data_IF_900046439869
#
_entry.id   IF_900046439869
#
_cell.length_a   1.000
_cell.length_b   1.000
_cell.length_c   1.000
_cell.angle_alpha   90.00
_cell.angle_beta   90.00
_cell.angle_gamma   90.00
#
_symmetry.space_group_name_H-M   'P 1'
#
loop_
_entity.id
_entity.type
_entity.pdbx_description
1 polymer ?
#
# COMPACT_ATOMS: atom_id res chain seq x y z
N UNK A 1 -54.45 -18.46 -15.79
CA UNK A 1 -53.70 -17.57 -14.84
C UNK A 1 -52.25 -18.07 -15.43
N UNK A 2 -51.82 -16.27 -15.91
CA UNK A 2 -50.34 -16.25 -16.83
C UNK A 2 -49.45 -15.82 -15.99
N UNK A 3 -48.75 -16.38 -15.56
CA UNK A 3 -47.33 -15.87 -14.30
C UNK A 3 -46.56 -14.66 -15.06
N UNK A 4 -46.41 -13.73 -14.32
CA UNK A 4 -45.21 -12.59 -14.45
C UNK A 4 -43.88 -13.31 -15.08
N UNK A 5 -42.79 -12.40 -15.81
CA UNK A 5 -41.62 -13.29 -16.30
C UNK A 5 -40.85 -11.33 -15.99
N UNK A 6 -41.19 -11.21 -14.80
CA UNK A 6 -40.14 -9.85 -14.50
C UNK A 6 -39.17 -9.47 -15.16
N UNK A 7 -38.54 -9.19 -16.29
CA UNK A 7 -37.12 -8.90 -17.19
C UNK A 7 -36.40 -8.58 -15.68
N UNK A 8 -35.19 -9.21 -15.04
CA UNK A 8 -34.50 -8.33 -14.09
C UNK A 8 -33.37 -7.29 -14.63
N UNK A 9 -33.99 -6.39 -14.32
CA UNK A 9 -33.27 -5.19 -14.84
C UNK A 9 -31.37 -5.52 -14.04
N UNK A 10 -30.96 -5.40 -15.62
CA UNK A 10 -29.10 -4.89 -15.60
C UNK A 10 -28.51 -4.29 -14.02
N UNK A 11 -27.78 -4.17 -13.63
CA UNK A 11 -27.33 -3.19 -12.35
C UNK A 11 -27.35 -1.81 -13.13
N UNK A 12 -27.88 -1.10 -12.69
CA UNK A 12 -27.75 0.28 -13.91
C UNK A 12 -26.49 0.70 -14.14
N UNK A 13 -25.74 1.18 -15.34
CA UNK A 13 -24.43 1.33 -15.26
C UNK A 13 -24.70 2.50 -14.48
N UNK A 14 -23.77 3.51 -13.30
CA UNK A 14 -23.83 4.65 -13.18
C UNK A 14 -23.26 5.79 -14.40
N UNK A 15 -24.28 6.08 -14.30
CA UNK A 15 -24.13 7.51 -15.75
C UNK A 15 -22.88 7.82 -15.22
N UNK A 16 -21.92 8.17 -16.77
CA UNK A 16 -20.69 8.48 -16.68
C UNK A 16 -21.23 10.10 -16.52
N UNK A 17 -21.95 10.92 -16.39
CA UNK A 17 -21.50 12.37 -15.80
C UNK A 17 -22.22 12.57 -14.98
N UNK A 18 -22.76 11.91 -14.16
CA UNK A 18 -22.99 11.70 -12.48
C UNK A 18 -21.71 12.03 -11.88
N UNK A 19 -22.37 13.33 -10.68
CA UNK A 19 -21.10 13.60 -10.12
C UNK A 19 -21.68 13.62 -8.48
N UNK A 20 -20.58 12.74 -7.46
CA UNK A 20 -21.01 12.65 -6.03
C UNK A 20 -21.13 13.63 -5.63
N UNK A 21 -21.72 13.95 -4.29
CA UNK A 21 -21.99 14.87 -3.38
C UNK A 21 -20.39 15.54 -2.92
N UNK A 22 -19.68 14.52 -2.58
CA UNK A 22 -18.16 14.54 -2.15
C UNK A 22 -17.34 14.71 -2.92
N UNK A 23 -17.19 15.56 -4.45
CA UNK A 23 -16.52 15.22 -5.66
C UNK A 23 -16.09 17.16 -6.00
N UNK A 24 -15.57 17.50 -4.55
CA UNK A 24 -15.45 18.63 -4.58
C UNK A 24 -13.74 18.93 -5.95
N UNK A 25 -13.48 19.45 -6.58
CA UNK A 25 -12.86 20.18 -7.65
C UNK A 25 -11.55 20.21 -6.66
N UNK A 26 -11.80 20.72 -5.39
CA UNK A 26 -10.39 21.37 -4.93
C UNK A 26 -9.75 19.72 -3.97
N UNK A 27 -10.33 19.12 -4.31
CA UNK A 27 -9.32 17.47 -4.38
C UNK A 27 -8.20 17.10 -4.42
N UNK A 28 -7.06 16.72 -4.03
CA UNK A 28 -5.85 16.07 -4.24
C UNK A 28 -6.33 14.95 -4.36
N UNK A 29 -6.17 14.30 -5.15
CA UNK A 29 -6.37 12.69 -5.14
C UNK A 29 -5.22 11.73 -5.24
N UNK A 30 -4.17 12.19 -5.18
CA UNK A 30 -2.77 11.43 -4.87
C UNK A 30 -1.88 12.10 -4.11
N UNK A 31 -0.76 11.37 -3.05
CA UNK A 31 -0.12 12.20 -2.95
C UNK A 31 1.18 10.58 -2.87
N UNK A 32 2.26 11.42 -3.38
CA UNK A 32 2.93 12.11 -3.51
C UNK A 32 2.62 13.29 -5.30
N UNK A 33 2.35 14.22 -5.16
CA UNK A 33 2.71 15.00 -6.24
C UNK A 33 3.25 14.71 -7.47
N UNK A 34 3.01 14.67 -8.74
CA UNK A 34 3.89 14.49 -9.82
C UNK A 34 4.69 15.02 -10.07
N UNK A 35 6.44 15.15 -9.98
CA UNK A 35 7.49 15.52 -9.98
C UNK A 35 8.16 15.24 -11.01
N UNK A 36 7.86 14.31 -11.54
CA UNK A 36 8.39 14.20 -13.14
C UNK A 36 9.60 12.53 -13.37
N UNK A 37 10.29 12.98 -11.88
CA UNK A 37 10.85 11.50 -11.72
C UNK A 37 9.81 10.55 -11.26
N UNK A 38 8.54 10.66 -10.37
CA UNK A 38 7.76 9.42 -10.17
C UNK A 38 6.51 9.29 -11.16
N UNK A 39 6.57 9.22 -12.36
CA UNK A 39 5.83 9.66 -13.15
C UNK A 39 4.97 8.23 -13.27
N UNK A 40 5.57 6.47 -13.04
CA UNK A 40 4.92 5.34 -13.23
C UNK A 40 4.00 5.15 -11.94
N UNK A 41 4.97 5.59 -10.30
CA UNK A 41 4.01 5.76 -9.25
C UNK A 41 2.74 6.67 -9.15
N UNK A 42 2.87 7.45 -10.03
CA UNK A 42 1.97 8.81 -9.56
C UNK A 42 0.60 8.43 -10.94
N UNK A 43 0.90 7.99 -12.04
CA UNK A 43 0.01 7.67 -12.79
C UNK A 43 -0.41 6.23 -12.54
N UNK A 44 -0.28 4.64 -12.38
CA UNK A 44 -0.84 4.10 -11.58
C UNK A 44 -1.49 4.74 -10.83
N UNK A 45 -1.08 5.73 -9.32
CA UNK A 45 -2.57 6.10 -8.24
C UNK A 45 -3.57 6.94 -8.96
N UNK A 46 -2.97 7.74 -9.85
CA UNK A 46 -4.33 8.65 -10.15
C UNK A 46 -5.18 7.80 -10.80
N UNK A 47 -4.56 6.85 -12.21
CA UNK A 47 -5.55 6.01 -13.24
C UNK A 47 -6.19 5.14 -11.42
N UNK A 48 -6.12 4.67 -10.53
CA UNK A 48 -6.75 4.00 -9.48
C UNK A 48 -8.04 5.15 -8.30
N UNK A 49 -7.48 6.08 -8.55
CA UNK A 49 -8.63 7.26 -8.17
C UNK A 49 -9.47 7.54 -8.53
N UNK A 50 -9.28 7.86 -10.27
CA UNK A 50 -10.09 7.93 -11.33
C UNK A 50 -10.80 6.80 -12.00
N UNK A 51 -10.24 5.94 -11.50
CA UNK A 51 -11.32 4.27 -11.46
C UNK A 51 -12.35 4.05 -10.37
N UNK A 52 -11.98 3.96 -9.08
CA UNK A 52 -12.86 4.68 -8.43
C UNK A 52 -13.72 4.96 -7.84
N UNK A 53 -14.12 6.33 -8.97
CA UNK A 53 -14.95 7.21 -9.17
C UNK A 53 -15.49 7.31 -10.18
N UNK A 54 -15.46 6.58 -11.46
CA UNK A 54 -15.50 6.00 -12.45
C UNK A 54 -15.47 7.15 -13.73
N UNK A 55 -14.77 7.88 -13.63
CA UNK A 55 -13.98 8.85 -14.08
C UNK A 55 -13.19 8.81 -15.40
N UNK A 56 -12.46 7.68 -15.29
CA UNK A 56 -11.02 7.58 -15.82
C UNK A 56 -11.28 7.43 -17.33
N UNK A 57 -12.77 7.34 -17.87
CA UNK A 57 -13.29 7.48 -19.27
C UNK A 57 -12.75 8.87 -19.98
N UNK A 58 -12.75 10.20 -19.41
CA UNK A 58 -12.50 11.09 -19.60
C UNK A 58 -10.63 11.46 -19.77
N UNK A 59 -10.06 10.24 -19.63
CA UNK A 59 -8.30 10.55 -19.56
C UNK A 59 -8.22 9.10 -20.66
N UNK A 60 -9.09 8.65 -20.81
CA UNK A 60 -8.23 7.32 -21.97
C UNK A 60 -9.12 7.54 -23.29
N UNK A 61 -10.26 8.80 -23.33
CA UNK A 61 -10.82 8.61 -24.46
C UNK A 61 -11.89 7.84 -24.65
N UNK A 62 -12.08 6.80 -24.12
CA UNK A 62 -13.34 6.10 -23.76
C UNK A 62 -14.77 6.81 -23.71
N UNK A 63 -14.76 8.34 -22.88
CA UNK A 63 -15.49 8.94 -23.39
C UNK A 63 -16.03 10.23 -24.17
N UNK A 64 -15.69 10.14 -25.19
CA UNK A 64 -15.85 11.56 -25.98
C UNK A 64 -16.93 12.30 -26.09
N UNK A 65 -16.74 13.68 -26.17
CA UNK A 65 -17.90 14.25 -26.16
C UNK A 65 -19.13 14.29 -26.84
N UNK A 66 -20.15 14.58 -26.05
CA UNK A 66 -21.03 13.82 -26.91
C UNK A 66 -21.52 14.70 -28.10
N UNK A 67 -22.65 14.59 -28.90
CA UNK A 67 -23.60 15.59 -29.83
C UNK A 67 -25.14 16.09 -29.28
N UNK A 68 -25.14 15.44 -28.48
CA UNK A 68 -26.26 16.21 -27.62
C UNK A 68 -26.28 17.08 -26.52
N UNK A 69 -26.85 18.48 -26.81
CA UNK A 69 -26.88 19.58 -26.06
C UNK A 69 -26.97 19.46 -24.29
N UNK A 70 -27.45 18.71 -23.94
CA UNK A 70 -27.87 18.10 -22.71
C UNK A 70 -26.84 17.70 -22.12
N UNK A 71 -26.03 16.64 -22.78
CA UNK A 71 -24.87 15.60 -22.39
C UNK A 71 -23.62 16.40 -22.80
N UNK A 72 -23.38 17.13 -23.71
CA UNK A 72 -22.60 18.04 -23.70
C UNK A 72 -22.12 19.49 -22.29
N UNK A 73 -23.13 19.84 -21.71
CA UNK A 73 -23.03 20.65 -20.58
C UNK A 73 -22.45 19.79 -19.31
N UNK A 74 -23.24 18.49 -18.96
CA UNK A 74 -22.61 17.55 -18.17
C UNK A 74 -21.35 16.71 -18.39
N UNK A 75 -20.74 16.42 -19.72
CA UNK A 75 -19.85 16.12 -19.84
C UNK A 75 -18.79 17.17 -19.64
N UNK A 76 -18.82 18.36 -19.61
CA UNK A 76 -17.91 19.81 -19.44
C UNK A 76 -17.65 19.70 -18.06
N UNK A 77 -18.71 19.79 -17.52
CA UNK A 77 -19.05 19.73 -16.41
C UNK A 77 -18.18 18.54 -15.36
N UNK A 78 -17.67 17.56 -15.97
CA UNK A 78 -16.93 16.00 -15.84
C UNK A 78 -15.41 16.33 -16.06
N UNK A 79 -15.75 16.47 -17.38
CA UNK A 79 -14.05 17.20 -17.90
C UNK A 79 -13.33 17.92 -16.91
N UNK A 80 -14.11 19.41 -16.73
CA UNK A 80 -13.34 19.94 -16.06
C UNK A 80 -12.91 19.84 -14.22
N UNK A 81 -14.19 18.69 -13.92
CA UNK A 81 -13.78 18.24 -12.65
C UNK A 81 -12.47 16.81 -12.50
N UNK A 82 -12.21 16.46 -13.32
CA UNK A 82 -11.30 15.69 -13.67
C UNK A 82 -10.03 16.15 -14.18
N UNK A 83 -10.24 17.47 -14.96
CA UNK A 83 -9.05 18.47 -15.22
C UNK A 83 -8.42 18.95 -14.03
N UNK A 84 -9.55 19.43 -12.59
CA UNK A 84 -9.32 19.80 -11.82
C UNK A 84 -8.28 19.12 -10.49
N UNK A 85 -8.82 17.84 -10.46
CA UNK A 85 -7.93 17.01 -9.88
C UNK A 85 -6.77 16.52 -9.99
N UNK A 86 -6.14 16.54 -11.63
CA UNK A 86 -4.80 16.26 -12.48
C UNK A 86 -4.45 17.68 -12.01
N UNK A 87 -4.91 18.45 -12.39
CA UNK A 87 -3.90 20.02 -11.75
C UNK A 87 -4.06 20.03 -10.13
N UNK A 88 -4.84 19.42 -9.53
CA UNK A 88 -4.38 19.54 -8.04
C UNK A 88 -3.63 18.18 -7.64
N UNK A 89 -3.14 17.71 -8.23
CA UNK A 89 -2.15 16.22 -8.33
C UNK A 89 -0.61 16.41 -8.68
N UNK A 90 -0.50 17.23 -9.76
CA UNK A 90 0.61 17.84 -9.95
C UNK A 90 1.56 18.82 -9.10
N UNK A 91 2.84 18.73 -8.95
CA UNK A 91 3.72 20.14 -8.61
C UNK A 91 3.07 21.41 -9.20
N UNK A 92 3.32 22.01 -8.14
CA UNK A 92 3.35 23.84 -8.37
C UNK A 92 4.38 23.95 -10.18
N UNK A 93 5.04 23.58 -10.50
CA UNK A 93 6.05 23.73 -11.64
C UNK A 93 5.77 22.93 -12.66
N UNK A 94 4.74 22.00 -12.67
CA UNK A 94 4.58 21.59 -13.80
C UNK A 94 2.56 22.12 -14.57
N UNK A 95 2.19 22.11 -13.19
CA UNK A 95 0.75 23.00 -13.35
C UNK A 95 0.66 24.02 -14.06
N UNK A 96 0.97 24.83 -14.31
CA UNK A 96 1.28 26.03 -15.37
C UNK A 96 1.24 25.30 -16.75
N UNK A 97 1.98 24.65 -17.05
CA UNK A 97 1.95 23.90 -18.43
C UNK A 97 0.80 23.23 -18.49
N UNK A 98 0.40 23.20 -18.34
CA UNK A 98 -1.09 22.09 -18.60
C UNK A 98 -2.13 22.99 -18.04
N UNK A 99 -2.29 24.04 -17.30
CA UNK A 99 -3.58 24.77 -17.24
C UNK A 99 -4.44 25.03 -18.59
N UNK A 100 -3.70 25.46 -19.56
CA UNK A 100 -4.79 26.08 -20.70
C UNK A 100 -5.01 24.97 -21.66
N UNK A 101 -4.48 23.68 -21.56
CA UNK A 101 -5.58 22.12 -21.93
C UNK A 101 -7.19 22.49 -22.20
N UNK A 102 -8.00 22.68 -22.82
CA UNK A 102 -9.32 21.95 -22.97
C UNK A 102 -9.92 20.97 -22.72
N UNK A 103 -9.26 19.84 -22.29
CA UNK A 103 -9.22 18.57 -21.70
C UNK A 103 -8.75 18.14 -21.11
N UNK A 104 -9.49 17.25 -19.61
CA UNK A 104 -8.49 16.21 -19.72
C UNK A 104 -7.85 15.59 -19.94
N UNK A 105 -8.10 14.64 -21.07
CA UNK A 105 -7.69 13.74 -22.44
C UNK A 105 -6.29 14.56 -22.63
N UNK A 106 -6.04 15.93 -23.21
CA UNK A 106 -5.44 16.59 -23.53
C UNK A 106 -4.14 16.67 -22.17
N UNK A 107 -4.57 17.35 -21.23
CA UNK A 107 -3.98 16.87 -20.19
C UNK A 107 -3.07 15.76 -19.85
N UNK A 108 -4.08 14.87 -19.76
CA UNK A 108 -3.45 12.96 -19.68
C UNK A 108 -2.12 12.75 -20.43
N UNK A 109 -2.53 13.00 -22.15
CA UNK A 109 -1.49 12.81 -23.12
C UNK A 109 -0.57 13.55 -22.87
N UNK A 110 -0.78 15.07 -22.59
CA UNK A 110 0.59 15.91 -22.43
C UNK A 110 1.77 15.11 -21.42
N UNK A 111 0.98 15.31 -20.36
CA UNK A 111 1.55 14.83 -18.88
C UNK A 111 2.25 13.11 -19.08
N UNK A 112 1.43 12.41 -19.74
CA UNK A 112 2.02 10.99 -20.65
C UNK A 112 3.14 10.90 -21.00
N UNK A 113 3.17 11.74 -22.58
CA UNK A 113 4.44 12.18 -23.01
C UNK A 113 5.77 12.64 -22.71
N UNK A 114 5.46 13.61 -22.01
CA UNK A 114 6.71 14.70 -21.67
C UNK A 114 7.31 13.43 -20.25
N UNK A 115 6.78 12.59 -18.77
CA UNK A 115 6.95 12.63 -17.98
C UNK A 115 6.77 10.63 -18.35
N UNK A 116 6.23 9.85 -19.34
CA UNK A 116 6.84 8.65 -19.15
C UNK A 116 8.02 8.07 -19.62
N UNK A 117 8.90 9.02 -19.67
CA UNK A 117 10.39 8.20 -20.91
C UNK A 117 10.93 8.15 -19.54
N UNK A 118 11.38 8.69 -18.09
CA UNK A 118 11.75 8.74 -16.89
C UNK A 118 11.69 7.66 -16.17
N UNK A 119 11.16 6.14 -16.32
CA UNK A 119 11.84 4.84 -15.64
C UNK A 119 12.65 4.70 -16.26
N UNK A 120 13.32 5.01 -16.53
CA UNK A 120 14.67 3.61 -17.22
C UNK A 120 16.09 4.21 -16.47
N UNK A 121 16.61 5.44 -15.68
CA UNK A 121 17.12 5.85 -14.97
C UNK A 121 16.97 5.62 -12.93
N UNK A 122 15.51 5.44 -13.14
CA UNK A 122 14.90 5.25 -11.62
C UNK A 122 14.95 3.45 -11.88
N UNK A 123 14.81 2.13 -12.38
CA UNK A 123 14.88 1.38 -13.09
C UNK A 123 16.62 0.61 -12.53
N UNK A 124 17.43 1.30 -13.23
CA UNK A 124 19.01 1.60 -13.12
C UNK A 124 19.51 1.47 -11.55
N UNK A 125 18.88 2.94 -11.06
CA UNK A 125 19.44 3.07 -9.44
C UNK A 125 18.79 1.93 -8.44
N UNK A 126 17.44 1.28 -8.69
CA UNK A 126 16.75 0.05 -7.92
C UNK A 126 17.46 -0.74 -7.94
N UNK A 127 18.13 -1.12 -9.17
CA UNK A 127 18.58 -2.56 -9.33
C UNK A 127 20.40 -2.36 -8.73
N UNK A 128 21.20 -1.14 -9.20
CA UNK A 128 22.26 -0.74 -8.70
C UNK A 128 21.97 -1.18 -7.21
N UNK A 129 21.36 -0.48 -6.57
CA UNK A 129 20.42 -0.69 -4.87
C UNK A 129 20.50 -2.07 -4.48
N UNK A 130 19.48 -3.12 -5.09
CA UNK A 130 19.55 -3.93 -4.64
C UNK A 130 20.70 -5.23 -4.82
N UNK A 131 21.50 -4.93 -5.74
CA UNK A 131 22.57 -5.60 -5.91
C UNK A 131 23.82 -5.04 -5.44
N UNK A 132 24.21 -3.86 -4.63
CA UNK A 132 24.90 -3.16 -3.70
C UNK A 132 24.40 -3.48 -2.47
N UNK A 133 23.24 -3.89 -1.81
CA UNK A 133 22.74 -4.09 -0.41
C UNK A 133 23.31 -5.29 0.01
N UNK A 134 24.28 -5.36 0.97
CA UNK A 134 24.61 -6.31 1.88
C UNK A 134 24.31 -5.79 3.36
N UNK A 135 24.24 -7.54 4.03
CA UNK A 135 23.73 -7.48 5.47
C UNK A 135 24.51 -6.77 6.34
N UNK A 136 25.69 -6.71 6.40
CA UNK A 136 26.65 -5.84 6.81
C UNK A 136 26.43 -5.40 8.26
N UNK A 137 26.20 -6.33 9.08
CA UNK A 137 26.26 -6.46 10.57
C UNK A 137 24.39 -5.94 10.94
N UNK A 138 23.44 -5.59 9.96
CA UNK A 138 22.33 -5.81 10.22
C UNK A 138 21.55 -7.24 10.59
N UNK A 139 20.60 -7.44 11.24
CA UNK A 139 19.79 -8.41 11.44
C UNK A 139 19.21 -9.15 10.39
N UNK A 140 19.26 -10.30 9.56
CA UNK A 140 18.65 -11.05 8.23
C UNK A 140 17.22 -9.87 7.97
N UNK A 141 16.64 -10.23 9.43
CA UNK A 141 15.22 -9.56 9.27
C UNK A 141 14.92 -8.12 8.54
N UNK A 142 16.27 -6.81 9.13
CA UNK A 142 16.27 -5.62 8.54
C UNK A 142 16.86 -5.47 7.32
N UNK A 143 17.59 -6.61 6.98
CA UNK A 143 18.00 -6.45 5.40
C UNK A 143 16.85 -6.98 4.32
N UNK A 144 16.31 -8.09 4.75
CA UNK A 144 14.91 -8.66 4.24
C UNK A 144 14.09 -7.58 4.10
N UNK A 145 14.26 -6.78 4.88
CA UNK A 145 12.64 -5.67 5.14
C UNK A 145 13.46 -4.76 3.53
N UNK A 146 14.90 -3.91 3.89
CA UNK A 146 14.97 -3.02 3.02
C UNK A 146 14.91 -4.06 1.48
N UNK A 147 15.29 -4.95 1.57
CA UNK A 147 15.71 -5.45 0.23
C UNK A 147 14.27 -5.22 -0.28
N UNK A 148 13.12 -5.87 0.79
CA UNK A 148 11.66 -6.12 -0.24
C UNK A 148 11.36 -4.72 -0.40
N UNK A 149 11.28 -3.95 0.27
CA UNK A 149 11.29 -2.73 -0.24
C UNK A 149 11.30 -1.84 -1.68
N UNK A 150 12.86 -2.31 -2.08
CA UNK A 150 13.39 -2.07 -3.44
C UNK A 150 12.76 -2.92 -4.45
N UNK A 151 11.94 -4.13 -4.27
CA UNK A 151 11.85 -5.19 -5.43
C UNK A 151 10.26 -4.45 -5.52
N UNK A 152 9.77 -4.48 -4.37
CA UNK A 152 8.32 -3.42 -4.07
C UNK A 152 7.76 -2.24 -5.12
N UNK A 153 9.15 -1.61 -5.15
CA UNK A 153 9.10 -0.15 -5.62
C UNK A 153 9.62 -0.78 -6.74
N UNK A 154 10.29 -1.45 -7.40
CA UNK A 154 10.91 -1.54 -8.29
C UNK A 154 9.86 -2.18 -9.58
N UNK A 155 8.99 -3.02 -8.72
CA UNK A 155 7.72 -4.20 -9.78
C UNK A 155 7.08 -3.27 -9.53
N UNK A 156 6.62 -1.71 -8.66
CA UNK A 156 5.90 -1.15 -8.86
C UNK A 156 5.67 0.02 -10.63
N UNK A 157 7.07 0.15 -10.37
CA UNK A 157 7.31 1.01 -12.44
C UNK A 157 7.11 -0.14 -13.26
N UNK A 158 7.89 -1.19 -12.93
CA UNK A 158 7.95 -2.29 -13.99
C UNK A 158 6.31 -2.72 -14.92
N UNK A 159 5.70 -3.04 -13.31
CA UNK A 159 4.11 -3.39 -13.57
C UNK A 159 4.05 -4.38 -14.95
N UNK A 160 4.26 -5.72 -14.15
CA UNK A 160 4.13 -6.84 -15.40
C UNK A 160 2.40 -6.77 -15.46
N UNK A 161 2.55 -6.34 -17.12
CA UNK A 161 0.97 -6.86 -17.50
C UNK A 161 0.64 -7.93 -17.85
N UNK A 162 -0.77 -8.97 -16.62
CA UNK A 162 -0.93 -10.17 -16.71
C UNK A 162 -1.71 -10.64 -17.84
N UNK A 163 -1.10 -11.56 -18.22
CA UNK A 163 -0.76 -12.24 -19.73
C UNK A 163 -2.27 -13.24 -18.86
N UNK A 164 -3.15 -13.32 -19.87
CA UNK A 164 -4.42 -14.44 -19.77
C UNK A 164 -3.92 -15.74 -20.22
N UNK A 165 -2.73 -15.86 -21.51
CA UNK A 165 -2.18 -16.73 -21.16
C UNK A 165 -1.23 -17.65 -19.77
N UNK A 166 -1.20 -18.76 -19.88
CA UNK A 166 -0.42 -19.48 -18.61
C UNK A 166 0.88 -18.85 -18.44
N UNK A 167 1.57 -18.50 -18.94
CA UNK A 167 3.07 -17.83 -18.99
C UNK A 167 3.16 -16.47 -17.85
N UNK A 168 2.12 -15.94 -17.84
CA UNK A 168 2.20 -15.02 -16.58
C UNK A 168 2.43 -15.82 -15.42
N UNK A 169 2.34 -17.03 -15.08
CA UNK A 169 2.89 -17.80 -13.43
C UNK A 169 4.22 -17.70 -14.23
N UNK A 170 5.22 -18.34 -15.10
CA UNK A 170 6.29 -18.29 -15.27
C UNK A 170 7.03 -17.14 -15.29
N UNK A 171 6.39 -16.12 -15.41
CA UNK A 171 7.59 -14.58 -15.33
C UNK A 171 7.35 -14.46 -13.59
N UNK A 172 6.22 -14.70 -12.96
CA UNK A 172 6.32 -14.41 -11.39
C UNK A 172 6.91 -15.49 -10.74
N UNK A 173 7.29 -16.77 -11.23
CA UNK A 173 8.71 -17.58 -11.20
C UNK A 173 9.55 -17.56 -11.13
N UNK A 174 9.93 -17.01 -12.60
CA UNK A 174 11.12 -16.27 -12.27
C UNK A 174 11.74 -15.02 -11.40
N UNK A 175 10.61 -14.32 -11.58
CA UNK A 175 11.11 -13.44 -10.54
C UNK A 175 11.11 -13.49 -8.98
N UNK A 176 10.54 -14.08 -8.38
CA UNK A 176 10.72 -15.15 -7.36
C UNK A 176 12.65 -16.00 -7.05
N UNK A 177 12.34 -16.57 -8.47
CA UNK A 177 13.60 -16.97 -8.04
C UNK A 177 14.83 -16.01 -8.14
N UNK A 178 14.66 -14.78 -8.96
CA UNK A 178 15.90 -13.91 -8.95
C UNK A 178 15.86 -12.78 -8.11
N UNK A 179 14.56 -12.84 -6.94
CA UNK A 179 14.84 -12.02 -6.28
C UNK A 179 15.60 -12.87 -4.92
N UNK A 180 15.06 -14.29 -4.82
CA UNK A 180 15.98 -15.37 -3.95
C UNK A 180 17.30 -15.49 -4.28
N UNK A 181 18.22 -15.42 -5.42
CA UNK A 181 19.03 -15.18 -5.80
C UNK A 181 20.16 -14.02 -5.47
N UNK A 182 19.26 -12.65 -5.21
CA UNK A 182 19.77 -11.38 -4.82
C UNK A 182 20.15 -11.39 -3.48
N UNK A 183 18.96 -11.98 -2.31
CA UNK A 183 18.81 -12.12 -1.60
C UNK A 183 20.09 -13.03 -0.74
N UNK A 184 20.43 -14.46 -1.29
CA UNK A 184 20.99 -14.80 -1.25
C UNK A 184 23.13 -14.51 -1.22
N UNK A 185 22.85 -13.39 -2.36
CA UNK A 185 23.83 -12.74 -2.81
C UNK A 185 24.58 -11.40 -1.73
N UNK A 186 23.35 -11.34 -0.80
CA UNK A 186 23.39 -9.90 -0.26
C UNK A 186 23.60 -10.70 1.69
N UNK A 187 23.55 -11.78 1.73
CA UNK A 187 23.45 -12.22 3.34
C UNK A 187 25.01 -12.47 3.47
N UNK A 188 25.33 -12.03 4.79
CA UNK A 188 26.79 -12.48 5.46
C UNK A 188 27.19 -13.79 5.18
N UNK A 189 28.76 -14.10 5.10
CA UNK A 189 29.51 -15.42 4.67
C UNK A 189 29.30 -16.51 6.38
N UNK A 190 29.05 -15.59 7.02
CA UNK A 190 28.34 -16.64 8.60
C UNK A 190 27.20 -17.65 8.06
N UNK A 191 26.38 -17.33 6.91
CA UNK A 191 25.41 -17.95 6.06
C UNK A 191 25.61 -18.62 5.21
N UNK A 192 27.34 -19.11 4.60
CA UNK A 192 27.32 -19.49 3.30
C UNK A 192 27.48 -20.94 3.53
N UNK A 193 27.18 -21.85 4.68
CA UNK A 193 26.54 -22.65 4.65
C UNK A 193 24.93 -23.39 4.39
N UNK A 194 24.57 -22.29 4.77
CA UNK A 194 22.92 -22.11 4.51
C UNK A 194 22.99 -21.74 3.35
N UNK A 195 23.27 -20.55 2.38
CA UNK A 195 23.75 -20.76 1.20
C UNK A 195 23.67 -21.70 0.15
N UNK A 196 24.90 -22.59 0.79
CA UNK A 196 25.46 -23.43 0.08
C UNK A 196 24.11 -25.05 -0.09
N UNK A 197 23.47 -24.99 1.23
CA UNK A 197 22.23 -25.89 1.40
C UNK A 197 21.05 -25.58 0.71
N UNK A 198 20.66 -24.34 0.23
CA UNK A 198 19.62 -24.16 -0.27
C UNK A 198 19.57 -24.10 -1.44
N UNK A 199 20.52 -23.59 -2.67
CA UNK A 199 21.22 -23.95 -3.42
C UNK A 199 21.02 -25.37 -4.30
N UNK A 200 21.44 -26.10 -3.15
CA UNK A 200 21.15 -27.80 -3.74
C UNK A 200 20.04 -28.31 -3.35
N UNK A 201 19.04 -27.21 -3.28
CA UNK A 201 17.35 -27.87 -3.46
C UNK A 201 16.72 -27.88 -4.41
N UNK A 202 16.16 -28.98 -4.86
CA UNK A 202 15.35 -29.19 -5.54
C UNK A 202 13.95 -29.83 -5.10
N UNK A 203 12.70 -29.23 -5.60
CA UNK A 203 12.47 -27.79 -6.26
C UNK A 203 13.43 -27.20 -5.79
N UNK A 204 13.50 -25.20 -6.71
CA UNK A 204 14.07 -24.64 -5.81
C UNK A 204 13.14 -24.08 -4.82
N UNK A 205 13.49 -23.65 -3.50
CA UNK A 205 12.61 -22.95 -2.03
C UNK A 205 12.34 -21.61 -2.81
N UNK A 206 10.75 -21.50 -2.37
CA UNK A 206 10.67 -20.25 -2.11
C UNK A 206 11.15 -19.20 -1.29
N UNK A 207 11.38 -17.98 -1.58
CA UNK A 207 11.69 -16.65 -0.28
C UNK A 207 11.26 -16.66 0.53
N UNK A 208 10.21 -16.95 0.59
CA UNK A 208 9.58 -16.73 2.44
C UNK A 208 10.28 -18.02 3.07
N UNK A 209 10.21 -19.39 2.33
CA UNK A 209 11.43 -20.63 2.71
C UNK A 209 12.56 -20.69 2.94
N UNK A 210 13.36 -19.75 2.37
CA UNK A 210 15.03 -19.33 2.34
C UNK A 210 15.15 -18.42 3.28
N UNK A 211 14.26 -17.25 3.69
CA UNK A 211 14.20 -16.57 4.88
C UNK A 211 13.68 -17.37 6.11
N UNK A 212 13.41 -18.42 6.20
CA UNK A 212 12.76 -18.75 7.06
C UNK A 212 14.01 -20.30 7.74
N UNK A 213 15.06 -19.99 6.73
CA UNK A 213 15.90 -21.00 6.83
C UNK A 213 17.08 -19.96 7.57
N UNK A 214 17.31 -19.09 6.80
CA UNK A 214 18.24 -18.07 6.89
C UNK A 214 18.26 -17.61 8.49
N UNK A 215 17.05 -17.11 8.88
CA UNK A 215 16.19 -16.36 9.94
C UNK A 215 17.01 -17.61 11.06
N UNK A 216 17.58 -17.46 12.40
CA UNK A 216 17.78 -17.84 13.27
C UNK A 216 16.91 -18.70 13.89
N UNK A 217 16.74 -20.10 13.66
CA UNK A 217 16.45 -20.93 14.84
C UNK A 217 16.20 -20.42 16.29
N UNK A 218 15.56 -20.48 16.37
CA UNK A 218 15.13 -20.00 18.05
C UNK A 218 15.84 -21.32 18.43
N UNK A 219 17.00 -21.65 19.06
CA UNK A 219 17.49 -22.87 19.50
C UNK A 219 16.76 -22.53 21.11
N UNK A 220 15.64 -23.06 21.49
CA UNK A 220 15.56 -23.15 23.01
C UNK A 220 16.51 -23.63 23.51
N UNK A 221 17.84 -23.00 23.59
CA UNK A 221 18.86 -23.83 24.08
C UNK A 221 18.67 -24.05 25.68
N UNK A 222 18.73 -24.73 26.27
CA UNK A 222 18.44 -24.82 27.85
C UNK A 222 19.30 -24.12 28.22
N UNK A 223 19.10 -23.16 29.09
CA UNK A 223 20.18 -22.42 30.36
C UNK A 223 19.81 -23.08 31.60
N UNK A 224 20.71 -24.50 32.02
CA UNK A 224 21.35 -24.89 33.08
C UNK A 224 22.84 -24.16 32.78
N UNK A 225 22.47 -22.67 33.33
CA UNK A 225 23.93 -22.50 34.35
C UNK A 225 23.72 -21.61 35.52
N UNK A 226 24.15 -21.54 36.55
CA UNK A 226 23.48 -20.70 37.89
C UNK A 226 25.01 -19.23 38.24
N UNK A 227 24.18 -18.27 38.36
CA UNK A 227 24.73 -17.61 39.75
C UNK A 227 26.22 -16.78 39.33
N UNK A 228 26.46 -15.81 38.83
CA UNK A 228 27.45 -15.27 38.93
C UNK A 228 27.51 -13.98 39.19
N UNK A 229 27.48 -12.86 39.92
CA UNK A 229 27.00 -11.98 40.79
C UNK A 229 27.75 -10.75 40.05
N UNK A 230 27.59 -9.42 39.62
CA UNK A 230 27.57 -8.04 39.96
C UNK A 230 29.03 -7.57 39.01
N UNK A 231 29.38 -6.43 38.56
CA UNK A 231 28.18 -5.35 38.91
C UNK A 231 29.58 -4.53 37.61
N UNK A 232 29.06 -3.13 36.62
CA UNK A 232 27.95 -2.31 36.94
C UNK A 232 28.00 -1.74 35.39
N UNK A 233 27.56 -0.52 35.00
CA UNK A 233 27.01 0.94 35.35
C UNK A 233 26.39 1.94 34.51
N UNK A 234 25.59 2.71 34.59
CA UNK A 234 25.11 3.58 33.77
C UNK A 234 24.63 3.84 32.37
N UNK A 235 23.78 5.04 32.09
CA UNK A 235 22.59 4.62 30.94
C UNK A 235 22.53 5.45 30.08
N UNK A 236 22.63 5.46 29.23
CA UNK A 236 21.66 6.44 27.92
C UNK A 236 20.62 6.26 26.92
N UNK A 237 19.80 6.90 27.34
CA UNK A 237 17.99 7.32 27.49
C UNK A 237 17.50 8.43 26.60
N UNK A 238 17.26 8.26 25.37
CA UNK A 238 16.85 8.40 24.06
C UNK A 238 16.02 8.22 23.50
N UNK A 239 15.20 7.18 22.81
CA UNK A 239 14.56 6.56 21.73
C UNK A 239 13.47 5.25 22.58
N UNK A 240 13.03 6.04 24.08
CA UNK A 240 12.03 4.74 24.14
C UNK A 240 10.30 5.14 24.11
N UNK A 241 10.10 6.01 23.26
CA UNK A 241 8.74 6.61 22.93
C UNK A 241 8.42 6.07 21.77
N UNK A 242 8.74 5.34 20.59
CA UNK A 242 8.25 4.73 19.25
C UNK A 242 7.53 3.44 19.59
N UNK A 243 8.57 2.11 20.74
CA UNK A 243 8.66 1.18 20.79
C UNK A 243 7.65 0.55 21.47
N UNK A 244 6.62 1.28 22.44
CA UNK A 244 5.47 0.76 23.09
C UNK A 244 4.47 0.28 22.70
N UNK A 245 3.74 1.21 21.05
CA UNK A 245 2.97 0.89 20.42
C UNK A 245 2.98 -0.80 19.71
N UNK A 246 3.83 -0.98 19.47
CA UNK A 246 4.62 -2.15 18.17
C UNK A 246 4.08 -3.47 18.90
N UNK A 247 4.33 -3.49 20.50
CA UNK A 247 4.36 -4.78 21.18
C UNK A 247 2.94 -5.72 21.93
N UNK A 248 1.47 -5.01 21.65
CA UNK A 248 0.48 -5.15 22.12
C UNK A 248 -0.29 -5.47 21.09
N UNK A 249 -0.31 -6.05 19.60
CA UNK A 249 -0.83 -7.21 19.02
C UNK A 249 -0.05 -8.45 18.62
N UNK A 250 -0.35 -9.59 19.10
CA UNK A 250 0.18 -10.86 18.64
C UNK A 250 -0.27 -11.32 17.48
N UNK A 251 0.98 -11.97 16.84
CA UNK A 251 0.68 -12.46 15.58
C UNK A 251 -0.34 -14.16 15.68
N UNK A 252 -1.73 -13.88 15.89
CA UNK A 252 -2.01 -14.64 15.61
C UNK A 252 -3.27 -14.52 14.18
N UNK A 253 -2.89 -16.21 13.36
CA UNK A 253 -3.06 -15.66 12.24
C UNK A 253 -4.31 -16.69 12.07
N UNK A 254 -5.72 -16.35 11.34
CA UNK A 254 -6.76 -17.49 11.11
C UNK A 254 -6.31 -17.86 9.26
N UNK A 255 -6.33 -18.70 9.01
CA UNK A 255 -6.08 -19.85 7.43
C UNK A 255 -7.70 -19.75 7.28
N UNK A 256 -8.53 -19.58 7.82
CA UNK A 256 -10.12 -19.90 7.36
C UNK A 256 -10.48 -18.08 6.24
N UNK A 257 -10.18 -17.14 7.23
CA UNK A 257 -10.24 -15.69 6.76
C UNK A 257 -10.07 -14.91 6.64
N UNK A 258 -8.54 -15.39 6.40
CA UNK A 258 -7.11 -14.65 5.98
C UNK A 258 -6.97 -13.40 6.63
N UNK A 259 -6.91 -13.29 8.02
CA UNK A 259 -7.40 -12.11 8.71
C UNK A 259 -6.49 -12.64 9.92
N UNK A 260 -5.66 -11.38 10.58
CA UNK A 260 -4.53 -11.16 11.91
C UNK A 260 -5.59 -10.91 12.80
N UNK A 261 -4.99 -10.88 13.81
CA UNK A 261 -5.53 -10.90 15.52
C UNK A 261 -6.17 -12.13 16.22
N UNK A 262 -6.25 -13.01 15.38
CA UNK A 262 -6.59 -14.52 15.95
C UNK A 262 -6.50 -15.60 15.34
N UNK A 263 -6.83 -16.84 16.12
CA UNK A 263 -6.39 -18.30 15.26
C UNK A 263 -7.85 -18.69 14.08
N UNK A 264 -7.40 -19.73 13.93
CA UNK A 264 -9.01 -20.53 13.22
C UNK A 264 -9.99 -20.78 14.40
N UNK A 265 -9.31 -21.40 15.02
CA UNK A 265 -10.29 -22.02 16.51
C UNK A 265 -11.26 -20.56 17.24
N UNK A 266 -10.97 -19.11 16.97
CA UNK A 266 -11.54 -18.27 17.17
C UNK A 266 -12.15 -17.22 16.36
N UNK A 267 -12.55 -17.74 15.00
CA UNK A 267 -12.73 -17.22 13.76
C UNK A 267 -14.72 -17.32 14.00
N UNK A 268 -14.93 -15.48 14.08
CA UNK A 268 -16.32 -15.41 14.43
C UNK A 268 -16.86 -15.94 12.82
N UNK A 269 -15.98 -16.39 11.39
CA UNK A 269 -16.62 -17.18 10.35
C UNK A 269 -16.93 -18.44 10.33
N UNK A 270 -16.24 -19.24 11.40
CA UNK A 270 -16.23 -20.66 11.60
C UNK A 270 -17.23 -20.86 13.01
N UNK A 271 -17.34 -20.03 14.06
CA UNK A 271 -17.63 -20.27 15.14
C UNK A 271 -18.90 -19.59 15.38
N UNK A 272 -19.90 -18.55 14.50
CA UNK A 272 -20.58 -17.51 14.78
C UNK A 272 -20.01 -16.66 15.47
N UNK A 273 -20.92 -15.03 15.90
CA UNK A 273 -20.47 -14.34 16.97
C UNK A 273 -21.16 -14.53 17.96
N UNK A 274 -20.35 -14.18 19.08
CA UNK A 274 -21.04 -14.33 20.28
C UNK A 274 -22.25 -13.37 20.62
N UNK A 275 -23.33 -13.82 21.69
CA UNK A 275 -24.48 -13.35 21.36
C UNK A 275 -24.22 -11.57 22.66
N UNK A 276 -24.86 -10.82 21.97
CA UNK A 276 -24.43 -9.33 23.34
C UNK A 276 -24.92 -9.06 24.41
N UNK A 277 -25.46 -10.62 25.01
CA UNK A 277 -26.16 -10.12 26.52
C UNK A 277 -25.19 -9.45 27.52
N UNK A 278 -25.52 -7.85 27.60
CA UNK A 278 -25.34 -7.22 28.77
C UNK A 278 -24.05 -7.26 29.83
N UNK A 279 -23.32 -6.01 29.43
CA UNK A 279 -23.25 -4.94 30.59
C UNK A 279 -22.11 -3.74 30.45
N UNK A 280 -23.21 -2.49 30.63
CA UNK A 280 -22.57 -1.48 30.67
C UNK A 280 -22.53 -1.24 32.28
N UNK A 281 -20.70 -0.88 32.46
CA UNK A 281 -20.49 -0.23 33.66
C UNK A 281 -20.60 1.23 33.52
N UNK A 282 -20.88 1.99 34.42
CA UNK A 282 -21.04 3.02 34.30
C UNK A 282 -20.07 3.92 35.62
N UNK A 283 -18.91 4.79 34.94
CA UNK A 283 -18.45 5.12 35.46
C UNK A 283 -18.72 6.67 35.69
N UNK A 284 -19.21 6.98 37.32
CA UNK A 284 -19.73 8.13 37.51
C UNK A 284 -18.88 9.84 36.96
N UNK A 285 -18.87 10.49 37.03
CA UNK A 285 -18.77 12.19 36.67
C UNK A 285 -18.66 12.53 37.99
N UNK A 286 -17.73 12.71 38.85
CA UNK A 286 -17.92 13.70 40.13
C UNK A 286 -17.63 14.98 39.56
N UNK A 287 -18.79 15.80 39.82
CA UNK A 287 -18.35 17.32 39.28
C UNK A 287 -18.15 17.86 40.54
N UNK A 288 -16.69 19.11 39.89
CA UNK A 288 -15.69 19.84 41.19
C UNK A 288 -16.78 21.10 40.90
N UNK A 289 -16.81 22.15 41.77
CA UNK A 289 -17.64 23.58 42.04
C UNK A 289 -16.39 24.67 41.20
N UNK A 290 -17.21 25.86 40.87
CA UNK A 290 -17.18 26.99 40.51
C UNK A 290 -16.97 28.10 41.88
N UNK A 291 -15.51 28.57 41.37
CA UNK A 291 -15.13 29.81 42.85
C UNK A 291 -16.53 31.01 42.77
N UNK A 292 -17.01 31.58 43.52
CA UNK A 292 -18.13 33.36 43.09
C UNK A 292 -16.61 34.38 43.12
N UNK A 293 -16.92 35.04 42.34
CA UNK A 293 -16.38 36.40 42.43
C UNK A 293 -17.09 37.48 42.97
N UNK A 294 -17.05 38.44 44.19
CA UNK A 294 -17.70 39.16 44.82
C UNK A 294 -17.06 40.66 44.36
N UNK A 295 -17.93 41.59 43.91
CA UNK A 295 -17.48 43.38 43.52
C UNK A 295 -17.38 43.78 44.66
N UNK A 296 -17.07 44.63 45.19
CA UNK A 296 -16.80 46.06 45.76
C UNK A 296 -16.65 46.84 45.03
N UNK A 297 -17.88 48.34 45.06
CA UNK A 297 -17.57 49.50 44.43
C UNK A 297 -17.75 50.39 45.92
N UNK A 298 -17.53 51.57 45.36
CA UNK A 298 -18.16 52.49 45.83
C UNK A 298 -19.50 52.74 44.87
#
# INVERSE_FOLDING_TARGET
MSGENTLASAPARSDPYSIHHSDSPSTVLVTPLLTGDNYGSWNRAITMALRAKSKYGFTDGSLPMPKEDVDIANWERCNDLVGSWILNSVSPEIRPSILYADTAAQIWTDLKERFSQSNAPKIYQLKHSISALKQEGMTVSLYFTQLKSLWDELSSIISIIPCTCGNGKCIIEQQNQDRAMEFLQGLHDSFSAVRSQILLMEPFPSIQRIYNLAAPRRKTTGVECAIGSHRRSLPLSSFKATISWLHRRGNAFCDHCNRHGHTREKCYQLHGFPDKQGKRTEQGSSSFAAPTTQQLTP
#
